data_IF_589123476649
#
_entry.id   IF_589123476649
#
_cell.length_a   1.000
_cell.length_b   1.000
_cell.length_c   1.000
_cell.angle_alpha   90.00
_cell.angle_beta   90.00
_cell.angle_gamma   90.00
#
_symmetry.space_group_name_H-M   'P 1'
#
loop_
_entity.id
_entity.type
_entity.pdbx_description
1 polymer ?
#
# COMPACT_ATOMS: atom_id res chain seq x y z
N UNK A 1 9.84 -17.84 3.45
CA UNK A 1 10.20 -16.95 4.57
C UNK A 1 10.31 -18.05 5.90
N UNK A 2 11.00 -18.09 6.55
CA UNK A 2 11.19 -18.67 8.09
C UNK A 2 10.17 -18.76 8.66
N UNK A 3 9.08 -19.28 9.13
CA UNK A 3 8.68 -19.16 10.32
C UNK A 3 9.02 -18.08 11.43
N UNK A 4 8.38 -16.63 11.73
CA UNK A 4 8.57 -15.98 12.69
C UNK A 4 8.78 -16.93 14.04
N UNK A 5 9.77 -16.29 14.72
CA UNK A 5 10.05 -16.80 16.10
C UNK A 5 8.75 -16.23 16.83
N UNK A 6 8.38 -17.05 18.11
CA UNK A 6 7.34 -16.21 18.64
C UNK A 6 7.00 -15.20 19.26
N UNK A 7 7.14 -14.20 18.73
CA UNK A 7 7.06 -13.08 19.97
C UNK A 7 6.64 -13.22 21.36
N UNK A 8 7.68 -12.32 21.87
CA UNK A 8 7.67 -12.60 23.44
C UNK A 8 6.34 -11.74 23.82
N UNK A 9 5.49 -12.63 24.14
CA UNK A 9 4.52 -12.38 25.33
C UNK A 9 4.93 -12.17 26.25
N UNK A 10 5.87 -10.50 26.74
CA UNK A 10 5.95 -9.85 27.81
C UNK A 10 5.02 -9.37 28.68
N UNK A 11 3.78 -9.49 27.74
CA UNK A 11 2.41 -9.21 28.07
C UNK A 11 2.76 -6.96 28.33
N UNK A 12 3.66 -6.59 27.78
CA UNK A 12 3.57 -5.23 27.53
C UNK A 12 2.64 -4.71 26.11
N UNK A 13 1.98 -3.78 26.11
CA UNK A 13 1.61 -3.00 24.94
C UNK A 13 2.27 -3.08 23.61
N UNK A 14 2.30 -3.67 22.74
CA UNK A 14 3.46 -3.27 21.77
C UNK A 14 2.88 -1.91 20.72
N UNK A 15 4.16 -1.13 20.76
CA UNK A 15 3.68 0.30 20.56
C UNK A 15 4.03 0.97 19.23
N UNK A 16 2.96 1.11 18.79
CA UNK A 16 2.59 1.51 17.22
C UNK A 16 2.79 2.92 16.74
N UNK A 17 3.52 3.10 16.16
CA UNK A 17 3.43 4.98 15.30
C UNK A 17 3.23 4.55 14.00
N UNK A 18 2.23 5.59 13.70
CA UNK A 18 1.50 5.30 12.46
C UNK A 18 1.54 6.58 11.56
N UNK A 19 1.74 6.46 10.15
CA UNK A 19 2.18 7.34 9.06
C UNK A 19 0.40 7.12 8.27
N UNK A 20 0.63 8.50 8.00
CA UNK A 20 -1.06 8.62 7.07
C UNK A 20 -2.09 8.24 8.15
N UNK A 21 -1.68 8.69 9.25
CA UNK A 21 -3.05 8.23 10.53
C UNK A 21 -4.75 8.85 10.10
N UNK A 22 -4.52 9.97 9.77
CA UNK A 22 -6.00 10.58 8.90
C UNK A 22 -6.20 9.73 7.77
N UNK A 23 -5.80 9.17 6.84
CA UNK A 23 -6.42 8.42 6.19
C UNK A 23 -6.96 6.91 6.61
N UNK A 24 -7.73 6.25 5.36
CA UNK A 24 -8.36 5.30 5.65
C UNK A 24 -8.02 4.20 6.27
N UNK A 25 -6.52 3.89 5.70
CA UNK A 25 -5.36 2.46 6.56
C UNK A 25 -5.31 3.22 8.34
N UNK A 26 -5.44 4.54 8.13
CA UNK A 26 -4.34 5.00 9.32
C UNK A 26 -5.92 5.41 10.71
N UNK A 27 -6.93 5.65 9.96
CA UNK A 27 -8.19 5.47 11.31
C UNK A 27 -8.92 3.85 11.59
N UNK A 28 -8.19 3.02 10.65
CA UNK A 28 -8.81 1.70 10.80
C UNK A 28 -8.00 1.08 11.63
N UNK A 29 -6.52 1.58 11.63
CA UNK A 29 -5.60 1.03 12.51
C UNK A 29 -5.67 1.45 13.70
N UNK A 30 -5.99 3.07 13.91
CA UNK A 30 -6.27 3.21 15.14
C UNK A 30 -7.09 2.28 16.28
N UNK A 31 -8.74 2.54 15.35
CA UNK A 31 -9.66 1.28 15.81
C UNK A 31 -9.04 -0.38 16.39
N UNK A 32 -8.32 -0.92 15.52
CA UNK A 32 -7.79 -2.25 15.74
C UNK A 32 -6.97 -1.72 17.00
N UNK A 33 -5.91 -0.48 17.00
CA UNK A 33 -5.48 -0.63 18.54
C UNK A 33 -6.26 -0.41 19.47
N UNK A 34 -7.77 0.61 19.06
CA UNK A 34 -9.15 0.70 20.71
C UNK A 34 -9.17 -0.51 21.12
N UNK A 35 -9.33 -1.78 20.11
CA UNK A 35 -9.75 -2.55 20.61
C UNK A 35 -9.42 -3.54 21.38
N UNK A 36 -7.99 -3.35 21.29
CA UNK A 36 -7.38 -4.63 22.49
C UNK A 36 -6.34 -3.60 22.70
N UNK A 37 -6.24 -2.80 23.71
CA UNK A 37 -5.56 -1.79 24.28
C UNK A 37 -4.23 -2.67 25.33
N UNK A 38 -4.70 -3.90 25.63
CA UNK A 38 -3.41 -4.57 26.34
C UNK A 38 -2.46 -5.14 25.84
N UNK A 39 -2.59 -5.46 24.12
CA UNK A 39 -1.77 -5.76 23.59
C UNK A 39 -1.21 -4.69 22.26
N UNK A 40 -1.59 -3.03 21.89
CA UNK A 40 -1.41 -2.37 21.22
C UNK A 40 -1.52 -0.97 21.82
N UNK A 41 -0.61 -0.12 22.08
CA UNK A 41 -0.73 1.08 22.03
C UNK A 41 0.08 1.86 21.15
N UNK A 42 -0.85 3.28 20.59
CA UNK A 42 -0.40 4.50 19.44
C UNK A 42 0.64 4.93 20.16
N UNK A 43 1.68 5.34 20.00
CA UNK A 43 2.47 5.83 20.40
C UNK A 43 3.07 7.13 20.05
N UNK A 44 3.10 7.23 18.28
CA UNK A 44 3.63 8.36 17.59
C UNK A 44 2.38 8.25 16.65
N UNK A 45 2.18 9.07 15.40
CA UNK A 45 0.94 9.02 14.65
C UNK A 45 1.64 10.94 13.95
N UNK A 46 1.58 10.40 11.94
CA UNK A 46 1.71 11.27 11.27
C UNK A 46 0.59 11.71 10.17
N UNK A 47 0.30 12.93 9.67
CA UNK A 47 -0.78 13.30 8.81
C UNK A 47 -0.33 14.15 7.58
N UNK A 48 -1.28 14.26 7.07
CA UNK A 48 -0.99 15.17 5.82
C UNK A 48 -1.80 16.81 6.33
N UNK A 49 -2.61 16.92 5.46
CA UNK A 49 -3.25 18.55 5.80
C UNK A 49 -4.55 18.27 6.67
N UNK A 50 -4.87 17.02 7.32
CA UNK A 50 -6.07 17.11 8.29
C UNK A 50 -5.78 17.29 9.29
N UNK A 51 -5.11 18.78 10.20
CA UNK A 51 -4.94 18.84 11.48
C UNK A 51 -5.74 18.76 12.45
N UNK A 52 -6.93 18.82 12.13
CA UNK A 52 -8.12 18.87 12.97
C UNK A 52 -8.06 17.29 13.51
N UNK A 53 -8.39 16.42 12.74
CA UNK A 53 -8.34 14.87 12.66
C UNK A 53 -7.12 14.15 13.79
N UNK A 54 -6.00 14.75 12.99
CA UNK A 54 -4.65 14.04 13.65
C UNK A 54 -4.66 15.05 15.28
N UNK A 55 -5.14 15.92 15.50
CA UNK A 55 -4.76 16.92 16.71
C UNK A 55 -5.56 15.79 17.84
N UNK A 56 -7.47 15.71 17.19
CA UNK A 56 -8.14 14.64 17.93
C UNK A 56 -7.60 13.03 18.31
N UNK A 57 -6.80 12.44 17.17
CA UNK A 57 -6.18 11.11 17.55
C UNK A 57 -5.21 11.21 18.06
N UNK A 58 -4.71 12.35 17.90
CA UNK A 58 -3.19 12.64 19.41
C UNK A 58 -3.92 12.88 21.01
N UNK A 59 -4.69 13.15 20.51
CA UNK A 59 -5.09 13.45 22.10
C UNK A 59 -5.95 12.36 22.69
N UNK A 60 -6.73 11.94 21.86
CA UNK A 60 -7.76 10.54 21.91
C UNK A 60 -6.75 9.79 22.52
N UNK A 61 -5.61 9.44 21.81
CA UNK A 61 -4.59 7.94 22.22
C UNK A 61 -3.61 8.30 22.75
N UNK A 62 -3.21 9.56 23.68
CA UNK A 62 -2.29 10.68 23.95
C UNK A 62 -0.84 10.01 23.64
N UNK A 63 -0.34 9.96 22.47
CA UNK A 63 0.74 9.78 21.94
C UNK A 63 2.01 10.46 22.37
N UNK A 64 2.80 10.60 22.01
CA UNK A 64 4.22 11.04 22.66
C UNK A 64 5.09 11.75 21.46
N UNK A 65 4.38 11.44 20.30
CA UNK A 65 4.82 12.09 19.24
C UNK A 65 3.72 12.31 18.05
N UNK A 66 4.13 13.71 17.41
CA UNK A 66 2.64 14.33 16.39
C UNK A 66 4.04 14.89 15.58
N UNK A 67 3.54 14.23 14.17
CA UNK A 67 4.39 14.72 12.56
C UNK A 67 3.24 15.65 11.74
N UNK A 68 3.23 16.63 11.49
CA UNK A 68 2.18 17.05 10.00
C UNK A 68 3.42 17.49 9.24
N UNK A 69 2.69 17.08 7.97
CA UNK A 69 3.64 17.45 6.38
C UNK A 69 3.05 19.23 6.92
N UNK A 70 2.19 19.64 6.90
CA UNK A 70 1.52 20.88 6.43
C UNK A 70 1.11 22.02 7.33
N UNK A 71 0.99 21.09 8.48
CA UNK A 71 1.01 22.48 9.75
C UNK A 71 2.22 22.72 9.93
N UNK A 72 2.24 23.83 10.89
CA UNK A 72 3.71 24.14 11.42
C UNK A 72 3.31 23.97 12.92
N UNK A 73 4.53 24.42 13.80
CA UNK A 73 4.38 24.09 14.99
C UNK A 73 3.39 24.94 15.85
N UNK A 74 2.98 26.28 15.53
CA UNK A 74 1.80 27.34 16.18
C UNK A 74 0.58 26.64 15.94
N UNK A 75 -0.02 26.03 14.60
CA UNK A 75 -0.85 25.52 14.47
C UNK A 75 -1.39 24.16 15.27
N UNK A 76 -0.15 23.58 15.14
CA UNK A 76 -0.31 22.15 15.48
C UNK A 76 -0.79 22.12 16.60
N UNK A 77 -0.25 23.03 17.87
CA UNK A 77 -0.15 23.07 19.61
C UNK A 77 -1.72 23.86 19.75
N UNK A 78 -1.90 24.86 18.84
CA UNK A 78 -3.56 24.93 19.01
C UNK A 78 -4.21 23.83 18.31
N UNK A 79 -4.32 23.57 17.22
CA UNK A 79 -5.36 22.16 17.11
C UNK A 79 -5.33 21.17 18.26
N UNK A 80 -3.83 20.68 18.71
CA UNK A 80 -4.07 20.03 20.05
C UNK A 80 -4.93 20.77 20.90
N UNK A 81 -4.47 21.91 21.56
CA UNK A 81 -5.32 22.35 22.30
C UNK A 81 -6.69 22.39 22.11
N UNK A 82 -7.21 23.05 21.01
CA UNK A 82 -8.89 22.80 20.68
C UNK A 82 -9.35 21.42 20.90
N UNK A 83 -8.45 20.21 20.27
CA UNK A 83 -8.88 19.28 20.53
C UNK A 83 -9.37 18.88 21.85
N UNK A 84 -8.26 18.65 22.33
CA UNK A 84 -8.25 18.72 24.31
C UNK A 84 -9.42 19.21 24.99
N UNK A 85 -9.46 20.43 24.45
CA UNK A 85 -11.09 21.03 25.15
C UNK A 85 -11.99 20.18 24.60
N UNK A 86 -12.77 20.07 23.46
CA UNK A 86 -13.66 19.23 22.90
C UNK A 86 -13.64 18.18 23.44
N UNK A 87 -12.84 17.47 23.65
CA UNK A 87 -13.06 15.95 23.78
C UNK A 87 -12.95 15.88 25.67
N UNK A 88 -12.43 16.91 26.41
CA UNK A 88 -12.74 16.92 27.88
C UNK A 88 -11.50 16.62 28.44
N UNK A 89 -10.35 16.42 27.70
CA UNK A 89 -9.45 15.95 28.01
C UNK A 89 -8.33 17.34 28.64
N UNK A 90 -7.14 16.88 29.30
CA UNK A 90 -6.32 17.70 29.35
C UNK A 90 -5.47 18.06 28.04
N UNK A 91 -4.73 18.93 28.01
CA UNK A 91 -4.13 19.24 26.35
C UNK A 91 -2.68 18.47 26.84
N UNK A 92 -2.40 17.30 25.86
CA UNK A 92 -1.27 16.73 25.84
C UNK A 92 0.31 17.69 25.02
N UNK A 93 1.38 17.29 25.36
CA UNK A 93 2.62 17.58 25.25
C UNK A 93 3.60 16.78 24.15
N UNK A 94 3.51 16.18 23.20
CA UNK A 94 3.73 15.54 22.10
C UNK A 94 5.04 16.39 21.53
N UNK A 95 6.08 15.77 21.52
CA UNK A 95 7.45 15.99 20.52
C UNK A 95 6.66 15.96 19.01
N UNK A 96 6.97 17.47 18.61
CA UNK A 96 6.11 17.83 17.66
C UNK A 96 7.01 17.41 16.25
N UNK A 97 7.00 17.07 15.34
CA UNK A 97 7.71 17.28 14.05
C UNK A 97 6.79 17.94 12.59
N UNK A 98 7.18 19.21 11.94
CA UNK A 98 6.59 19.66 10.97
C UNK A 98 7.30 19.70 10.16
N UNK A 99 6.48 20.23 8.69
CA UNK A 99 7.21 20.09 7.03
C UNK A 99 7.28 18.54 6.69
N UNK A 100 8.31 18.87 5.61
CA UNK A 100 8.57 17.58 4.35
C UNK A 100 8.61 16.13 5.10
N UNK A 101 9.87 16.41 5.97
CA UNK A 101 10.52 15.46 6.72
C UNK A 101 9.46 14.37 8.09
N UNK A 102 8.57 15.39 8.29
CA UNK A 102 7.89 14.67 9.70
C UNK A 102 7.43 13.38 9.79
N UNK A 103 7.29 13.00 8.26
CA UNK A 103 6.65 11.41 8.18
C UNK A 103 7.94 10.37 8.69
N UNK A 104 9.00 11.30 8.32
CA UNK A 104 10.51 9.98 8.15
C UNK A 104 10.54 10.07 9.83
N UNK A 105 10.58 11.08 10.29
CA UNK A 105 10.24 11.41 12.22
C UNK A 105 10.61 10.88 12.77
N UNK A 106 8.53 10.61 12.45
CA UNK A 106 7.81 9.23 13.02
C UNK A 106 8.04 7.98 12.82
N UNK A 107 8.25 8.04 11.69
CA UNK A 107 8.52 6.69 10.94
C UNK A 107 10.19 6.18 11.85
N UNK A 108 10.69 6.78 11.98
CA UNK A 108 12.30 6.47 13.17
C UNK A 108 11.67 7.03 14.91
N UNK A 109 10.65 6.97 14.79
CA UNK A 109 10.27 7.46 16.28
C UNK A 109 11.17 5.99 17.53
N UNK A 110 11.59 6.52 18.55
CA UNK A 110 12.52 5.42 18.71
C UNK A 110 11.71 4.49 20.09
N UNK A 111 10.38 4.93 20.47
CA UNK A 111 9.15 4.27 21.50
C UNK A 111 8.11 3.71 20.76
N UNK A 112 8.43 3.52 19.42
CA UNK A 112 7.75 2.61 18.58
C UNK A 112 8.55 1.14 18.11
N UNK A 113 7.57 0.07 18.62
CA UNK A 113 7.81 -1.28 17.93
C UNK A 113 7.77 -1.83 16.48
N UNK A 114 6.46 -1.26 16.31
CA UNK A 114 6.15 -1.35 14.90
C UNK A 114 5.51 0.19 14.28
N UNK A 115 6.10 0.22 12.85
CA UNK A 115 4.94 1.31 12.09
C UNK A 115 4.33 0.82 10.94
N UNK A 116 3.28 1.62 11.25
CA UNK A 116 1.62 1.13 10.38
C UNK A 116 2.11 2.56 9.27
N UNK A 117 2.76 1.92 7.76
CA UNK A 117 2.50 2.66 6.40
C UNK A 117 1.37 2.91 5.90
N UNK A 118 0.31 3.95 6.24
CA UNK A 118 -1.02 4.28 5.35
C UNK A 118 -0.64 5.16 4.00
N UNK A 119 0.63 5.72 4.03
CA UNK A 119 0.57 6.75 3.14
C UNK A 119 0.17 6.47 1.53
N UNK A 120 -0.53 7.44 1.24
CA UNK A 120 -0.98 6.96 -0.46
C UNK A 120 0.42 7.30 -1.66
N UNK A 121 0.55 6.64 -2.31
CA UNK A 121 1.93 7.02 -3.54
C UNK A 121 3.61 7.25 -2.97
N UNK A 122 4.15 7.19 -3.70
CA UNK A 122 5.58 7.09 -4.04
C UNK A 122 6.20 7.82 -2.91
N UNK A 123 5.31 9.22 -2.35
CA UNK A 123 6.36 9.85 -0.89
C UNK A 123 6.35 9.25 -0.14
N UNK A 124 5.53 7.83 0.43
CA UNK A 124 6.22 7.00 1.16
C UNK A 124 7.31 6.38 1.63
N UNK A 125 7.97 6.70 0.28
CA UNK A 125 9.38 5.25 0.22
C UNK A 125 10.55 6.24 1.45
N UNK A 126 10.44 7.43 1.55
CA UNK A 126 11.35 7.96 2.76
C UNK A 126 11.24 7.44 4.17
N UNK A 127 9.79 7.86 4.24
CA UNK A 127 9.48 7.02 5.43
C UNK A 127 9.23 5.65 5.83
N UNK A 128 9.09 4.42 4.68
CA UNK A 128 9.38 3.27 4.90
C UNK A 128 10.94 3.17 5.33
N UNK A 129 11.65 3.72 4.34
CA UNK A 129 13.36 3.25 4.57
C UNK A 129 13.89 3.85 5.90
N UNK A 130 13.06 4.96 6.53
CA UNK A 130 13.48 5.20 7.78
C UNK A 130 12.66 4.45 8.82
N UNK A 131 11.46 3.71 8.41
CA UNK A 131 11.46 3.07 9.86
C UNK A 131 12.30 1.71 9.84
N UNK A 132 12.46 1.24 8.68
CA UNK A 132 13.21 -0.05 8.26
C UNK A 132 14.61 0.10 8.92
N UNK A 133 15.46 1.31 8.80
CA UNK A 133 16.37 1.95 9.21
C UNK A 133 16.92 2.11 10.83
N UNK A 134 15.65 2.36 11.41
CA UNK A 134 15.87 2.43 12.79
C UNK A 134 15.18 0.79 13.43
N UNK A 135 15.49 -0.04 12.50
CA UNK A 135 15.10 -1.39 13.29
C UNK A 135 13.79 -1.79 13.68
N UNK A 136 12.65 -0.99 13.05
CA UNK A 136 11.43 -1.18 13.92
C UNK A 136 10.32 -2.15 12.86
N UNK A 137 9.40 -2.90 13.11
CA UNK A 137 8.80 -4.11 12.00
C UNK A 137 7.93 -2.93 11.57
N UNK A 138 7.54 -2.98 10.06
CA UNK A 138 6.99 -2.41 9.18
C UNK A 138 5.89 -2.87 8.61
N UNK A 139 5.00 -2.78 9.44
CA UNK A 139 3.29 -3.11 8.47
C UNK A 139 3.13 -2.25 7.65
N UNK A 140 3.52 -2.88 6.26
CA UNK A 140 3.21 -1.67 4.94
C UNK A 140 2.14 -1.97 4.62
N UNK A 141 1.25 -0.91 3.94
CA UNK A 141 0.34 -0.51 3.70
C UNK A 141 0.30 0.26 2.36
N UNK A 142 1.35 0.70 2.09
CA UNK A 142 1.59 1.71 1.05
C UNK A 142 2.64 0.75 0.46
N UNK A 143 1.96 0.17 -0.94
CA UNK A 143 2.69 -0.86 -1.68
C UNK A 143 3.40 0.00 -2.77
N UNK A 144 3.02 1.15 -3.13
CA UNK A 144 4.01 2.36 -3.97
C UNK A 144 5.12 2.11 -3.49
N UNK A 145 5.67 2.84 -2.23
CA UNK A 145 7.10 2.77 -1.74
C UNK A 145 7.87 1.45 -1.90
N UNK A 146 7.31 0.12 -2.05
CA UNK A 146 8.00 -0.81 -2.21
C UNK A 146 8.31 -1.13 -3.94
N UNK A 147 7.51 -0.87 -4.36
CA UNK A 147 7.31 -0.99 -6.01
C UNK A 147 8.27 0.05 -6.86
N UNK A 148 7.99 1.44 -6.38
CA UNK A 148 9.17 2.41 -6.67
C UNK A 148 10.46 2.38 -5.72
N UNK A 149 10.87 1.97 -4.63
CA UNK A 149 11.62 1.80 -4.18
C UNK A 149 12.53 -0.20 -4.09
N UNK A 150 11.96 -0.59 -4.69
CA UNK A 150 12.25 -2.10 -5.22
C UNK A 150 13.71 -2.49 -4.05
N UNK A 151 14.66 -2.41 -4.84
CA UNK A 151 15.90 -3.00 -4.93
C UNK A 151 16.30 -2.25 -3.06
N UNK A 152 16.15 -1.05 -3.14
CA UNK A 152 16.12 -0.54 -1.34
C UNK A 152 15.66 -0.66 -0.34
N UNK A 153 14.33 -0.84 -0.87
CA UNK A 153 13.44 -1.78 0.60
C UNK A 153 14.01 -3.05 1.24
N UNK A 154 14.10 -3.86 -0.09
CA UNK A 154 15.01 -5.23 0.03
C UNK A 154 15.86 -4.74 0.81
N UNK A 155 16.54 -4.13 0.41
CA UNK A 155 18.13 -4.12 0.95
C UNK A 155 18.44 -3.37 2.60
N UNK A 156 17.21 -2.40 2.77
CA UNK A 156 17.26 -2.02 3.86
C UNK A 156 15.98 -3.07 4.83
N UNK A 157 15.70 -3.55 4.62
CA UNK A 157 14.17 -4.70 4.90
C UNK A 157 15.37 -6.34 5.72
N UNK A 158 15.70 -6.10 6.98
CA UNK A 158 15.69 -7.74 7.93
C UNK A 158 14.94 -8.83 7.54
N UNK A 159 15.22 -9.98 7.76
CA UNK A 159 14.18 -11.07 7.70
C UNK A 159 13.05 -10.94 8.76
N UNK A 160 12.09 -10.48 8.21
CA UNK A 160 10.55 -10.69 8.77
C UNK A 160 10.43 -9.12 9.31
N UNK A 161 10.90 -8.17 9.05
CA UNK A 161 11.09 -6.77 9.38
C UNK A 161 9.52 -6.13 8.30
N UNK A 162 9.44 -6.76 6.99
CA UNK A 162 8.15 -6.64 6.44
C UNK A 162 7.14 -7.03 6.49
N UNK A 163 5.87 -6.53 6.89
CA UNK A 163 4.83 -7.44 6.96
C UNK A 163 3.79 -6.57 6.13
N UNK A 164 3.04 -7.04 5.09
CA UNK A 164 2.18 -6.62 4.33
C UNK A 164 0.88 -6.61 5.19
N UNK A 165 0.00 -5.21 4.54
CA UNK A 165 -1.16 -5.28 5.13
C UNK A 165 -2.12 -5.33 3.76
N UNK A 166 -1.88 -4.75 2.58
CA UNK A 166 -2.07 -4.82 1.87
C UNK A 166 -3.09 -6.66 1.69
N UNK A 167 -4.77 -6.63 1.23
CA UNK A 167 -5.48 -7.50 1.74
C UNK A 167 -4.99 -8.87 0.63
N UNK A 168 -4.58 -8.95 -0.54
CA UNK A 168 -4.01 -9.88 -1.16
C UNK A 168 -2.76 -10.42 -0.32
N UNK A 169 -1.95 -9.76 -0.38
CA UNK A 169 -0.77 -9.79 0.07
C UNK A 169 -0.60 -10.52 1.48
N UNK A 170 -1.90 -10.11 2.61
CA UNK A 170 -1.53 -10.48 3.72
C UNK A 170 -2.37 -11.70 4.04
N UNK A 171 -3.15 -12.06 2.59
CA UNK A 171 -3.75 -13.34 2.23
C UNK A 171 -2.74 -14.42 1.62
N UNK A 172 -1.84 -13.95 0.72
CA UNK A 172 -0.65 -14.81 0.58
C UNK A 172 0.26 -15.14 1.68
N UNK A 173 0.50 -13.46 2.65
CA UNK A 173 1.90 -14.37 3.45
C UNK A 173 0.85 -15.21 4.76
N UNK A 174 -0.31 -15.69 4.91
CA UNK A 174 -1.01 -16.35 5.16
C UNK A 174 -1.33 -17.53 5.29
N UNK A 175 -1.49 -17.59 3.58
CA UNK A 175 -1.38 -19.19 3.11
C UNK A 175 -0.06 -19.98 2.96
N UNK A 176 1.19 -18.90 2.53
CA UNK A 176 2.52 -19.27 2.48
C UNK A 176 2.75 -20.12 3.82
N UNK A 177 2.53 -20.31 4.76
CA UNK A 177 2.39 -20.60 6.03
C UNK A 177 1.89 -22.30 6.25
N UNK A 178 1.50 -22.48 5.25
CA UNK A 178 0.67 -23.77 4.99
C UNK A 178 1.96 -24.98 4.22
N UNK A 179 2.96 -24.43 3.95
CA UNK A 179 4.23 -24.78 3.23
C UNK A 179 5.86 -24.22 3.45
N UNK A 180 6.59 -24.59 2.20
CA UNK A 180 8.05 -24.52 2.26
C UNK A 180 8.22 -23.70 0.75
N UNK A 181 9.11 -22.93 0.64
CA UNK A 181 9.20 -21.44 -0.33
C UNK A 181 9.17 -22.42 -1.78
N UNK A 182 9.99 -23.96 -1.44
CA UNK A 182 10.16 -24.73 -2.60
C UNK A 182 9.01 -25.54 -3.25
N UNK A 183 8.12 -25.52 -2.00
CA UNK A 183 6.53 -26.04 -2.34
C UNK A 183 5.64 -25.16 -3.16
N UNK A 184 6.21 -24.02 -3.47
CA UNK A 184 5.29 -22.97 -4.10
C UNK A 184 5.22 -23.35 -5.24
N UNK A 185 4.13 -23.78 -5.74
CA UNK A 185 4.44 -23.88 -7.38
C UNK A 185 3.71 -22.16 -8.05
N UNK A 186 2.72 -21.66 -7.47
CA UNK A 186 2.61 -20.02 -8.16
C UNK A 186 1.45 -19.08 -7.10
N UNK A 187 1.56 -17.87 -7.29
CA UNK A 187 0.83 -17.16 -6.65
C UNK A 187 -0.45 -17.08 -6.86
N UNK A 188 -1.66 -16.78 -6.78
CA UNK A 188 -2.95 -16.40 -7.41
C UNK A 188 -3.62 -15.44 -6.66
N UNK A 189 -3.27 -14.12 -7.47
CA UNK A 189 -3.89 -13.09 -6.69
C UNK A 189 -5.26 -12.96 -7.44
N UNK A 190 -6.22 -12.69 -6.42
CA UNK A 190 -7.68 -12.16 -6.93
C UNK A 190 -7.78 -10.35 -6.73
N UNK A 191 -8.70 -10.50 -8.26
CA UNK A 191 -9.19 -8.54 -8.29
C UNK A 191 -10.88 -9.36 -7.90
N UNK A 192 -11.72 -8.07 -7.82
CA UNK A 192 -13.01 -7.77 -7.66
C UNK A 192 -13.21 -7.36 -9.34
N UNK A 193 -12.16 -7.03 -10.12
CA UNK A 193 -12.47 -6.55 -11.94
C UNK A 193 -13.41 -5.43 -11.87
N UNK A 194 -13.64 -4.95 -10.40
CA UNK A 194 -13.58 -2.93 -10.67
C UNK A 194 -14.97 -3.33 -11.34
N UNK A 195 -15.75 -1.77 -11.38
CA UNK A 195 -16.92 -1.56 -12.03
C UNK A 195 -16.79 -1.83 -13.27
N UNK A 196 -16.06 -1.90 -14.52
CA UNK A 196 -16.20 -1.89 -15.53
C UNK A 196 -15.66 -3.88 -16.08
N UNK A 197 -16.27 -4.58 -15.11
CA UNK A 197 -15.58 -6.00 -15.37
C UNK A 197 -17.08 -6.23 -16.42
N UNK A 198 -16.41 -6.89 -17.48
CA UNK A 198 -17.07 -7.02 -18.88
C UNK A 198 -17.30 -6.83 -19.56
N UNK A 199 -17.04 -5.06 -19.66
CA UNK A 199 -16.58 -4.23 -20.62
C UNK A 199 -15.64 -4.70 -21.75
N UNK A 200 -15.95 -4.23 -22.82
CA UNK A 200 -14.89 -3.87 -23.68
C UNK A 200 -13.81 -3.01 -24.06
N UNK A 201 -12.77 -2.68 -24.43
CA UNK A 201 -12.03 -1.60 -24.72
C UNK A 201 -12.83 -0.32 -25.29
N UNK A 202 -13.77 -0.90 -26.31
CA UNK A 202 -14.29 0.84 -27.07
C UNK A 202 -15.55 1.01 -25.96
N UNK A 203 -16.11 0.66 -25.03
CA UNK A 203 -17.41 0.33 -24.18
C UNK A 203 -16.45 0.93 -23.31
N UNK A 204 -14.78 1.01 -22.83
CA UNK A 204 -14.82 2.05 -21.65
C UNK A 204 -13.70 3.19 -22.30
N UNK A 205 -13.98 3.65 -23.66
CA UNK A 205 -13.77 5.30 -23.92
C UNK A 205 -14.11 6.02 -23.52
N UNK A 206 -15.76 5.65 -23.20
CA UNK A 206 -16.75 6.70 -22.83
C UNK A 206 -17.32 6.19 -21.50
N UNK A 207 -16.28 5.90 -20.88
CA UNK A 207 -16.71 5.81 -19.11
C UNK A 207 -16.33 7.11 -18.72
N UNK A 208 -17.11 7.70 -17.42
CA UNK A 208 -16.77 8.78 -16.66
C UNK A 208 -16.12 8.35 -15.72
N UNK A 209 -15.64 9.74 -15.02
CA UNK A 209 -14.81 9.50 -14.05
C UNK A 209 -15.93 8.78 -12.47
N UNK A 210 -17.14 9.64 -12.54
CA UNK A 210 -18.26 9.30 -11.82
C UNK A 210 -18.87 7.66 -11.76
N UNK A 211 -18.16 7.40 -12.66
CA UNK A 211 -18.60 5.69 -12.86
C UNK A 211 -17.06 4.73 -12.41
N UNK A 212 -15.99 5.18 -12.70
CA UNK A 212 -14.91 4.43 -12.02
C UNK A 212 -14.75 5.17 -10.70
N UNK A 213 -15.16 5.62 -10.07
CA UNK A 213 -15.55 5.56 -8.80
C UNK A 213 -16.45 4.72 -7.97
N UNK A 214 -17.25 4.23 -8.61
CA UNK A 214 -18.43 3.81 -8.24
C UNK A 214 -17.87 1.86 -8.32
N UNK A 215 -17.23 2.08 -7.41
CA UNK A 215 -16.10 0.78 -6.41
C UNK A 215 -17.59 -0.34 -6.09
N UNK A 216 -18.18 -1.38 -6.67
CA UNK A 216 -18.78 -2.51 -6.14
C UNK A 216 -18.75 -2.92 -4.71
N UNK A 217 -17.36 -3.27 -3.94
CA UNK A 217 -17.28 -3.80 -2.89
C UNK A 217 -16.56 -2.91 -1.57
N UNK A 218 -15.47 -2.09 -1.83
CA UNK A 218 -14.82 -1.20 -1.40
C UNK A 218 -14.84 0.09 -1.59
N UNK A 219 -14.76 0.62 -0.16
CA UNK A 219 -14.49 2.63 -0.21
C UNK A 219 -13.43 2.74 -0.32
N UNK A 220 -12.64 2.79 -1.13
CA UNK A 220 -10.90 3.57 -0.83
C UNK A 220 -11.29 5.01 -1.56
N UNK A 221 -9.92 5.82 -1.52
CA UNK A 221 -9.37 6.89 -1.72
C UNK A 221 -9.35 6.82 -3.50
N UNK A 222 -9.58 8.18 -3.90
CA UNK A 222 -9.98 8.68 -5.61
C UNK A 222 -8.93 7.69 -7.05
N UNK A 223 -7.93 8.13 -6.62
CA UNK A 223 -6.51 7.00 -7.18
C UNK A 223 -6.79 5.58 -7.49
N UNK A 224 -6.82 5.27 -5.67
CA UNK A 224 -6.76 3.53 -5.61
C UNK A 224 -7.95 2.87 -6.35
N UNK A 225 -9.40 3.62 -6.28
CA UNK A 225 -10.22 3.29 -6.81
C UNK A 225 -10.47 3.33 -8.41
N UNK A 226 -9.69 4.29 -8.96
CA UNK A 226 -9.48 4.56 -10.19
C UNK A 226 -8.35 3.37 -10.74
N UNK A 227 -7.73 3.19 -10.04
CA UNK A 227 -6.43 2.04 -10.06
C UNK A 227 -7.63 0.53 -9.98
N UNK A 228 -8.32 0.24 -9.19
CA UNK A 228 -8.85 -0.86 -9.51
C UNK A 228 -10.25 -1.28 -10.66
N UNK A 229 -10.79 0.24 -11.06
CA UNK A 229 -11.57 0.07 -11.93
C UNK A 229 -10.54 -0.02 -13.51
N UNK A 230 -9.15 -0.27 -13.36
CA UNK A 230 -8.53 0.46 -14.71
C UNK A 230 -7.31 -1.10 -14.41
N UNK A 231 -7.69 -1.72 -13.29
CA UNK A 231 -6.67 -2.88 -12.97
C UNK A 231 -5.00 -2.58 -13.00
N UNK A 232 -5.03 -1.14 -12.82
CA UNK A 232 -3.56 -1.07 -12.15
C UNK A 232 -3.21 -0.89 -10.54
N UNK A 233 -4.00 -1.12 -10.04
CA UNK A 233 -3.87 -1.46 -8.84
C UNK A 233 -3.31 -2.96 -8.62
N UNK A 234 -4.17 -4.09 -9.70
CA UNK A 234 -3.86 -5.52 -9.09
C UNK A 234 -2.45 -5.67 -10.56
N UNK A 235 -1.88 -4.69 -10.82
CA UNK A 235 -0.99 -4.78 -11.74
C UNK A 235 0.21 -4.47 -10.72
N UNK A 236 0.31 -3.33 -10.11
CA UNK A 236 0.97 -3.10 -8.67
C UNK A 236 0.87 -3.94 -7.66
N UNK A 237 -0.32 -4.51 -7.41
CA UNK A 237 0.07 -5.62 -6.24
C UNK A 237 1.05 -7.21 -6.79
N UNK A 238 0.99 -7.19 -8.58
CA UNK A 238 1.57 -8.68 -9.17
C UNK A 238 2.86 -8.06 -8.48
N UNK A 239 3.39 -6.81 -8.52
CA UNK A 239 4.98 -6.53 -8.80
C UNK A 239 5.81 -6.14 -6.93
N UNK A 240 4.35 -6.34 -6.04
CA UNK A 240 4.31 -5.62 -4.52
C UNK A 240 4.42 -7.64 -4.47
N UNK A 241 3.57 -8.14 -4.54
CA UNK A 241 3.62 -9.72 -4.63
C UNK A 241 5.41 -10.87 -4.91
N UNK A 242 5.66 -10.23 -6.09
CA UNK A 242 6.99 -10.36 -6.57
C UNK A 242 8.33 -9.93 -5.86
N UNK A 243 8.00 -8.82 -4.98
CA UNK A 243 8.81 -8.50 -4.01
C UNK A 243 8.95 -8.87 -2.64
N UNK A 244 7.55 -8.73 -2.18
CA UNK A 244 7.26 -9.50 -0.95
C UNK A 244 8.13 -10.98 -0.72
N UNK A 245 7.57 -11.98 -1.77
CA UNK A 245 7.70 -13.11 -1.49
C UNK A 245 8.76 -13.94 -2.35
N UNK A 246 9.33 -13.14 -3.26
CA UNK A 246 10.51 -13.58 -4.05
C UNK A 246 10.07 -14.59 -4.96
N UNK A 247 8.73 -14.51 -5.75
CA UNK A 247 8.21 -15.35 -6.71
C UNK A 247 8.40 -14.77 -7.95
N UNK A 248 8.81 -15.37 -8.81
CA UNK A 248 9.36 -15.07 -10.07
C UNK A 248 7.85 -14.49 -10.87
N UNK A 249 8.00 -13.06 -11.21
CA UNK A 249 6.57 -12.68 -12.01
C UNK A 249 5.76 -13.51 -13.07
N UNK A 250 6.79 -14.73 -13.36
CA UNK A 250 5.76 -15.71 -14.78
C UNK A 250 4.97 -16.87 -13.83
N UNK A 251 5.06 -16.98 -12.50
CA UNK A 251 4.54 -18.03 -11.58
C UNK A 251 3.65 -16.73 -10.87
N UNK A 252 3.03 -15.46 -10.85
CA UNK A 252 2.14 -15.07 -10.15
C UNK A 252 0.76 -14.73 -11.43
N UNK A 253 -0.26 -15.35 -11.22
CA UNK A 253 -1.46 -15.15 -12.00
C UNK A 253 -2.32 -14.22 -11.02
N UNK A 254 -3.38 -13.89 -11.82
CA UNK A 254 -3.99 -13.10 -11.18
C UNK A 254 -5.96 -13.81 -11.62
N UNK A 255 -6.78 -13.67 -11.15
CA UNK A 255 -8.07 -14.14 -11.41
C UNK A 255 -9.62 -12.85 -10.53
N UNK A 256 -10.28 -12.90 -11.88
CA UNK A 256 -11.37 -12.24 -11.13
C UNK A 256 -12.23 -12.86 -10.60
N UNK A 257 -12.30 -12.32 -8.99
CA UNK A 257 -13.28 -13.20 -7.72
C UNK A 257 -14.22 -11.43 -8.21
N UNK A 258 -15.45 -11.43 -8.23
CA UNK A 258 -16.20 -10.09 -8.08
C UNK A 258 -16.95 -10.56 -6.21
N UNK A 259 -17.00 -11.49 -5.43
CA UNK A 259 -17.61 -11.24 -4.71
C UNK A 259 -16.44 -10.76 -3.75
N UNK A 260 -14.90 -10.75 -3.40
CA UNK A 260 -13.77 -10.46 -2.68
C UNK A 260 -13.80 -10.91 -1.27
N UNK A 261 -14.39 -12.08 -1.82
CA UNK A 261 -14.28 -12.54 -0.15
C UNK A 261 -13.15 -13.58 -0.05
N UNK A 262 -12.58 -14.63 -1.20
CA UNK A 262 -11.12 -15.38 -1.46
C UNK A 262 -10.52 -13.81 -1.77
N UNK A 263 -9.32 -13.21 -0.73
CA UNK A 263 -8.59 -12.47 -1.00
C UNK A 263 -7.14 -12.73 -1.65
N UNK A 264 -6.91 -13.83 -1.90
CA UNK A 264 -5.54 -14.59 -3.17
C UNK A 264 -5.38 -15.63 -2.00
N UNK A 265 -4.55 -16.44 -3.11
CA UNK A 265 -4.27 -17.95 -2.76
C UNK A 265 -2.97 -18.74 -3.67
N UNK A 266 -2.54 -19.62 -2.25
CA UNK A 266 -0.97 -20.05 -2.66
C UNK A 266 -1.31 -21.87 -3.67
N UNK A 267 -1.02 -22.34 -4.63
CA UNK A 267 -0.48 -23.35 -5.40
C UNK A 267 0.28 -23.83 -5.11
N UNK A 268 0.35 -25.59 -4.63
CA UNK A 268 1.73 -25.99 -4.08
C UNK A 268 1.87 -27.00 -5.12
N UNK A 269 3.10 -27.46 -5.55
CA UNK A 269 3.57 -28.53 -6.31
C UNK A 269 3.04 -29.56 -6.23
N UNK A 270 2.20 -30.23 -5.01
CA UNK A 270 1.27 -31.31 -4.88
C UNK A 270 -0.03 -31.02 -5.82
N UNK A 271 -0.35 -29.69 -6.34
CA UNK A 271 -1.67 -29.25 -7.13
C UNK A 271 -2.67 -28.86 -5.72
N UNK A 272 -2.48 -28.70 -4.47
CA UNK A 272 -3.29 -28.05 -3.37
C UNK A 272 -3.15 -26.94 -3.45
N UNK A 273 -4.26 -26.16 -3.35
CA UNK A 273 -4.20 -24.59 -2.99
C UNK A 273 -4.98 -23.99 -1.72
N UNK A 274 -3.89 -23.71 -0.88
CA UNK A 274 -4.60 -22.40 0.24
C UNK A 274 -5.12 -20.97 -0.36
N UNK A 275 -6.23 -20.90 0.00
CA UNK A 275 -6.91 -19.66 0.03
C UNK A 275 -7.02 -18.43 1.91
N UNK A 276 -6.77 -17.85 1.60
CA UNK A 276 -7.20 -17.40 2.84
C UNK A 276 -9.01 -16.45 2.27
N UNK A 277 -9.33 -16.44 3.36
CA UNK A 277 -11.01 -16.09 2.76
C UNK A 277 -11.44 -15.42 4.17
N UNK A 278 -12.07 -13.96 3.82
CA UNK A 278 -13.08 -13.18 5.03
C UNK A 278 -14.06 -12.43 4.44
N UNK A 279 -14.75 -11.44 4.67
CA UNK A 279 -15.55 -10.28 4.40
C UNK A 279 -14.56 -9.13 4.06
N UNK A 280 -14.92 -8.70 3.06
CA UNK A 280 -13.39 -7.44 2.62
C UNK A 280 -14.13 -6.53 3.87
N UNK A 281 -12.88 -6.34 4.67
CA UNK A 281 -12.41 -5.54 5.91
C UNK A 281 -11.52 -5.23 6.21
N UNK A 282 -10.58 -4.00 6.00
CA UNK A 282 -9.21 -4.09 5.78
C UNK A 282 -8.90 -3.84 7.32
N UNK A 283 -9.61 -3.98 8.69
CA UNK A 283 -9.17 -4.42 9.84
C UNK A 283 -8.83 -5.25 9.88
N UNK A 284 -8.97 -6.86 9.05
CA UNK A 284 -8.17 -7.92 9.46
C UNK A 284 -6.62 -7.35 9.00
N UNK A 285 -6.39 -7.75 7.93
CA UNK A 285 -4.75 -7.34 7.90
C UNK A 285 -4.10 -6.09 8.05
N UNK A 286 -4.86 -5.19 8.63
CA UNK A 286 -4.16 -4.17 9.69
C UNK A 286 -3.87 -4.63 10.69
N UNK A 287 -4.64 -5.44 11.51
CA UNK A 287 -4.74 -6.17 12.63
C UNK A 287 -3.43 -6.90 12.88
N UNK A 288 -3.37 -7.85 11.84
CA UNK A 288 -2.44 -9.30 11.19
C UNK A 288 -1.09 -8.61 11.42
N UNK A 289 -0.98 -7.20 10.94
CA UNK A 289 0.23 -6.73 10.02
C UNK A 289 0.84 -5.91 11.35
N UNK A 290 -0.36 -5.61 12.53
CA UNK A 290 0.31 -4.71 13.56
C UNK A 290 0.81 -6.00 14.74
N UNK A 291 0.51 -7.29 14.82
CA UNK A 291 0.52 -8.51 15.90
C UNK A 291 0.99 -9.43 15.17
N UNK A 292 1.62 -9.31 13.88
CA UNK A 292 2.30 -10.38 13.38
C UNK A 292 3.56 -10.87 13.87
N UNK A 293 3.81 -12.47 14.09
CA UNK A 293 2.75 -13.67 13.64
C UNK A 293 1.01 -13.77 14.14
N UNK A 294 0.79 -13.08 15.29
CA UNK A 294 -0.04 -13.87 15.51
C UNK A 294 -1.64 -13.15 15.56
N UNK A 295 -2.66 -13.34 15.59
CA UNK A 295 -3.75 -13.21 15.22
C UNK A 295 -4.37 -12.12 16.07
N UNK A 296 -5.45 -11.37 16.35
CA UNK A 296 -5.89 -10.29 16.65
C UNK A 296 -7.49 -11.13 17.22
N UNK A 297 -7.80 -11.19 17.90
CA UNK A 297 -9.26 -11.97 18.14
C UNK A 297 -10.26 -10.67 17.93
N UNK A 298 -11.07 -11.30 16.92
CA UNK A 298 -12.36 -10.50 16.72
C UNK A 298 -11.63 -9.03 15.98
N UNK A 299 -10.93 -9.49 15.45
CA UNK A 299 -10.62 -7.69 14.83
C UNK A 299 -11.30 -7.77 13.65
N UNK A 300 -12.02 -8.72 12.51
CA UNK A 300 -13.05 -8.28 11.82
C UNK A 300 -13.95 -9.19 11.91
N UNK A 301 -15.35 -8.99 10.98
CA UNK A 301 -16.40 -10.14 10.99
C UNK A 301 -15.96 -11.18 9.80
N UNK A 302 -16.49 -12.46 10.35
CA UNK A 302 -16.25 -13.93 10.40
C UNK A 302 -17.01 -13.96 9.12
N UNK A 303 -16.48 -14.94 7.93
CA UNK A 303 -17.75 -15.54 7.04
C UNK A 303 -19.05 -15.99 7.85
N UNK A 304 -20.41 -15.93 7.23
CA UNK A 304 -21.35 -16.92 8.26
C UNK A 304 -21.58 -18.08 7.23
N UNK A 305 -21.27 -18.96 7.50
CA UNK A 305 -21.19 -20.35 7.22
C UNK A 305 -22.40 -21.26 7.93
N UNK A 306 -23.59 -20.44 8.17
CA UNK A 306 -25.05 -20.99 8.36
C UNK A 306 -26.11 -20.74 7.18
N UNK A 307 -24.94 -19.91 6.07
CA UNK A 307 -25.53 -19.38 4.63
C UNK A 307 -25.35 -20.09 3.55
N UNK A 308 -25.67 -20.51 2.30
CA UNK A 308 -25.32 -21.00 1.32
C UNK A 308 -24.78 -19.78 0.71
N UNK A 309 -23.18 -20.01 0.21
CA UNK A 309 -22.73 -18.85 -0.38
C UNK A 309 -21.99 -19.34 -2.00
N UNK A 310 -21.45 -19.01 -3.19
CA UNK A 310 -21.29 -19.13 -4.23
C UNK A 310 -20.57 -18.09 -4.62
N UNK A 311 -18.87 -18.76 -4.86
CA UNK A 311 -17.87 -18.00 -5.24
C UNK A 311 -17.52 -18.04 -6.31
N UNK A 312 -17.41 -17.55 -7.19
CA UNK A 312 -16.68 -17.28 -8.82
C UNK A 312 -15.33 -16.75 -8.92
N UNK A 313 -14.95 -17.48 -9.89
CA UNK A 313 -13.65 -17.01 -10.77
C UNK A 313 -13.34 -17.10 -12.08
N UNK A 314 -12.96 -15.95 -12.35
CA UNK A 314 -12.59 -15.37 -14.14
C UNK A 314 -11.73 -15.59 -14.68
N UNK A 315 -11.22 -16.05 -15.55
CA UNK A 315 -9.77 -14.99 -16.09
C UNK A 315 -9.67 -13.87 -16.29
N UNK A 316 -8.06 -13.34 -16.27
CA UNK A 316 -8.43 -11.92 -16.71
C UNK A 316 -8.47 -11.82 -18.25
N UNK A 317 -9.30 -10.45 -18.39
CA UNK A 317 -9.29 -9.91 -19.95
C UNK A 317 -7.94 -8.51 -19.56
N UNK A 318 -7.13 -9.54 -20.72
CA UNK A 318 -5.86 -8.92 -20.87
C UNK A 318 -6.14 -7.99 -22.04
N UNK A 319 -6.67 -8.02 -23.13
CA UNK A 319 -7.00 -7.20 -24.06
C UNK A 319 -7.70 -5.77 -22.92
N UNK A 320 -8.68 -6.12 -22.70
CA UNK A 320 -10.09 -5.32 -22.22
C UNK A 320 -8.74 -4.04 -21.11
N UNK A 321 -7.73 -5.13 -20.27
CA UNK A 321 -7.31 -3.92 -18.98
C UNK A 321 -5.68 -4.96 -19.13
N UNK A 322 -4.95 -4.24 -20.01
CA UNK A 322 -3.64 -4.68 -20.36
C UNK A 322 -2.94 -3.95 -19.45
N UNK A 323 -2.88 -3.85 -17.94
CA UNK A 323 -2.13 -2.78 -16.86
C UNK A 323 -1.20 -3.75 -16.36
N UNK A 324 -1.61 -5.11 -15.77
CA UNK A 324 -0.55 -6.17 -15.64
C UNK A 324 0.25 -7.07 -16.40
N UNK A 325 -0.10 -6.89 -17.67
CA UNK A 325 0.91 -7.19 -18.36
C UNK A 325 1.66 -6.19 -18.41
N UNK A 326 1.81 -4.78 -18.70
CA UNK A 326 2.56 -3.99 -18.96
C UNK A 326 3.47 -3.61 -17.64
N UNK A 327 2.88 -3.95 -16.40
CA UNK A 327 3.78 -3.77 -15.17
C UNK A 327 4.58 -4.69 -15.14
N UNK A 328 4.43 -6.26 -15.38
CA UNK A 328 5.32 -7.19 -15.50
C UNK A 328 6.47 -6.85 -16.55
N UNK A 329 6.00 -6.14 -18.04
CA UNK A 329 7.22 -5.90 -18.93
C UNK A 329 8.38 -4.83 -18.29
N UNK A 330 7.54 -3.68 -17.56
CA UNK A 330 8.18 -2.66 -16.82
C UNK A 330 9.49 -3.14 -16.16
N UNK A 331 9.04 -3.78 -14.91
CA UNK A 331 9.37 -4.38 -13.72
C UNK A 331 10.66 -5.44 -14.54
N UNK A 332 10.81 -6.09 -15.25
CA UNK A 332 11.84 -6.64 -16.45
C UNK A 332 12.76 -5.80 -16.51
N UNK A 333 12.40 -4.51 -16.97
CA UNK A 333 13.01 -3.66 -17.56
C UNK A 333 14.05 -3.04 -16.97
N UNK A 334 14.11 -2.35 -15.88
CA UNK A 334 15.71 -1.87 -15.11
C UNK A 334 14.83 -1.58 -13.34
N UNK A 335 15.07 -1.43 -12.97
CA UNK A 335 15.32 -1.29 -11.16
C UNK A 335 14.18 0.46 -11.06
N UNK A 336 14.22 0.95 -12.37
CA UNK A 336 13.43 2.22 -12.13
C UNK A 336 12.24 2.44 -13.12
N UNK A 337 11.75 1.24 -13.44
CA UNK A 337 10.70 1.42 -14.73
C UNK A 337 9.40 1.34 -13.92
N UNK A 338 9.40 1.06 -12.76
CA UNK A 338 8.16 0.92 -11.90
C UNK A 338 8.02 2.05 -11.36
N UNK A 339 8.80 2.72 -10.81
CA UNK A 339 8.81 4.69 -10.31
C UNK A 339 7.70 5.48 -11.58
N UNK A 340 8.93 4.84 -12.90
CA UNK A 340 8.11 5.93 -14.05
C UNK A 340 6.70 5.24 -13.92
N UNK A 341 6.43 3.94 -14.41
CA UNK A 341 5.00 3.28 -14.31
C UNK A 341 3.89 3.81 -12.98
N UNK A 342 4.52 3.77 -11.87
CA UNK A 342 3.66 4.74 -11.00
C UNK A 342 3.48 5.97 -10.95
N UNK A 343 4.61 6.74 -11.74
CA UNK A 343 4.64 8.33 -11.72
C UNK A 343 3.71 8.51 -13.09
N UNK A 344 3.55 8.07 -13.92
CA UNK A 344 3.00 8.21 -15.27
C UNK A 344 0.95 8.13 -15.01
N UNK A 345 0.75 6.28 -14.26
CA UNK A 345 -0.38 6.23 -13.93
C UNK A 345 -1.19 7.59 -12.97
N UNK A 346 -0.16 8.34 -11.84
CA UNK A 346 -0.74 8.98 -10.87
C UNK A 346 -1.10 10.20 -11.30
N UNK A 347 -0.19 11.05 -12.98
CA UNK A 347 -0.21 11.38 -13.46
C UNK A 347 -2.39 11.56 -14.23
N UNK A 348 -2.02 10.21 -15.35
CA UNK A 348 -3.20 9.68 -16.18
C UNK A 348 -4.03 9.60 -15.71
N UNK A 349 -4.39 9.36 -13.82
CA UNK A 349 -5.60 9.12 -13.06
C UNK A 349 -5.98 10.68 -13.10
N UNK A 350 -4.99 11.36 -13.13
CA UNK A 350 -5.64 12.79 -12.64
C UNK A 350 -6.16 13.89 -13.66
N UNK A 351 -5.52 13.63 -15.00
CA UNK A 351 -6.01 13.94 -16.28
C UNK A 351 -6.96 13.11 -16.61
N UNK A 352 -7.40 11.93 -16.13
CA UNK A 352 -9.07 12.05 -16.60
C UNK A 352 -9.84 12.14 -15.90
N UNK A 353 -9.47 12.38 -14.24
CA UNK A 353 -10.63 13.18 -13.82
C UNK A 353 -10.72 14.54 -13.93
N UNK A 354 -9.36 14.87 -14.75
CA UNK A 354 -10.19 16.58 -15.12
C UNK A 354 -10.72 16.88 -16.49
N UNK A 355 -10.53 15.59 -17.08
CA UNK A 355 -11.86 15.11 -18.34
C UNK A 355 -10.44 15.37 -19.39
N UNK A 356 -9.17 15.43 -19.50
CA UNK A 356 -8.29 15.83 -20.43
C UNK A 356 -7.72 14.51 -21.07
N UNK A 357 -8.37 13.28 -20.43
CA UNK A 357 -7.56 12.21 -20.98
C UNK A 357 -9.31 11.29 -20.84
N UNK A 358 -9.49 10.27 -21.68
CA UNK A 358 -10.41 9.46 -21.67
C UNK A 358 -9.80 8.15 -20.59
N UNK A 359 -10.83 7.58 -20.23
CA UNK A 359 -10.58 6.36 -19.33
C UNK A 359 -9.77 5.32 -20.24
N UNK A 360 -9.43 4.45 -21.10
CA UNK A 360 -8.91 3.46 -21.77
C UNK A 360 -7.86 3.72 -22.22
N UNK A 361 -7.67 5.32 -22.09
CA UNK A 361 -5.85 6.07 -22.38
C UNK A 361 -5.45 5.89 -21.41
N UNK A 362 -5.58 5.77 -19.79
CA UNK A 362 -4.66 5.84 -18.99
C UNK A 362 -3.33 4.91 -18.74
N UNK A 363 -3.80 3.35 -19.15
CA UNK A 363 -2.96 2.52 -19.54
C UNK A 363 -2.19 2.67 -20.94
N UNK A 364 -2.73 2.94 -21.64
CA UNK A 364 -2.04 3.44 -23.28
C UNK A 364 -0.59 4.29 -22.48
N UNK A 365 -1.23 5.90 -22.01
CA UNK A 365 -0.41 6.44 -21.86
C UNK A 365 0.77 5.87 -20.91
N UNK A 366 0.49 5.45 -19.62
CA UNK A 366 1.54 4.91 -18.73
C UNK A 366 2.53 3.75 -19.63
N UNK A 367 1.94 2.97 -20.56
CA UNK A 367 2.72 2.31 -21.86
C UNK A 367 3.63 3.46 -22.31
N UNK A 368 3.39 4.28 -22.80
CA UNK A 368 3.88 4.98 -23.90
C UNK A 368 4.78 5.89 -23.03
N UNK A 369 4.68 6.22 -21.99
CA UNK A 369 6.04 6.50 -21.04
C UNK A 369 6.96 5.99 -20.49
N UNK A 370 6.47 4.35 -20.30
CA UNK A 370 7.66 3.60 -20.21
C UNK A 370 8.12 3.16 -20.96
N UNK A 371 7.68 3.05 -22.41
CA UNK A 371 8.18 2.80 -23.75
C UNK A 371 9.65 3.70 -24.34
N UNK A 372 9.05 5.01 -23.52
CA UNK A 372 10.24 6.15 -23.93
C UNK A 372 11.22 6.54 -22.91
N UNK A 373 11.62 5.57 -21.80
CA UNK A 373 12.07 6.21 -20.49
C UNK A 373 13.38 4.76 -20.94
N UNK A 374 14.15 6.09 -21.27
CA UNK A 374 16.06 5.62 -21.90
C UNK A 374 16.80 5.57 -19.82
N UNK A 375 16.66 4.65 -19.07
CA UNK A 375 17.50 5.33 -17.56
C UNK A 375 18.58 5.97 -17.80
N UNK A 376 19.72 5.33 -18.54
CA UNK A 376 20.85 5.97 -18.27
C UNK A 376 21.14 7.46 -19.00
N UNK A 377 20.30 7.75 -19.87
CA UNK A 377 20.38 9.17 -20.36
C UNK A 377 19.59 9.97 -19.12
N UNK A 378 18.14 9.78 -18.87
CA UNK A 378 17.68 10.41 -17.84
C UNK A 378 18.29 10.41 -16.84
N UNK A 379 18.92 9.20 -15.89
CA UNK A 379 19.69 9.18 -14.86
C UNK A 379 20.93 10.23 -14.47
N UNK A 380 21.78 10.14 -15.72
CA UNK A 380 22.86 10.54 -16.37
C UNK A 380 22.74 12.41 -15.98
N UNK A 381 21.57 12.44 -16.82
CA UNK A 381 21.37 14.06 -16.85
C UNK A 381 20.83 14.77 -15.70
N UNK A 382 20.39 13.40 -15.02
CA UNK A 382 19.95 14.35 -13.40
C UNK A 382 21.24 14.28 -12.10
N UNK A 383 22.46 13.68 -12.64
CA UNK A 383 23.72 13.20 -11.84
C UNK A 383 23.59 11.87 -11.33
N UNK A 384 22.82 11.17 -11.64
CA UNK A 384 22.84 9.94 -11.30
C UNK A 384 23.22 8.60 -11.80
N UNK A 385 23.89 7.51 -11.02
CA UNK A 385 24.51 6.63 -11.59
C UNK A 385 23.18 5.76 -11.88
N UNK A 386 22.98 5.15 -13.75
CA UNK A 386 21.94 4.24 -13.64
C UNK A 386 22.21 2.62 -13.47
N UNK A 387 23.24 2.59 -12.80
CA UNK A 387 23.55 0.99 -12.50
C UNK A 387 22.74 0.80 -11.20
N UNK A 388 22.42 -0.56 -11.00
CA UNK A 388 21.69 -1.30 -10.38
C UNK A 388 22.21 -1.46 -8.89
N UNK A 389 23.53 -1.09 -8.91
CA UNK A 389 24.59 -1.06 -7.42
C UNK A 389 24.48 0.50 -7.09
N UNK A 390 24.13 1.18 -8.11
CA UNK A 390 24.10 2.84 -7.91
C UNK A 390 22.79 3.10 -7.32
N UNK A 391 21.18 2.36 -7.41
CA UNK A 391 20.48 2.94 -7.10
C UNK A 391 20.23 3.56 -5.48
N UNK A 392 19.32 5.16 -5.89
CA UNK A 392 19.34 6.32 -4.58
C UNK A 392 17.90 6.45 -4.59
N UNK A 393 17.48 6.75 -3.62
CA UNK A 393 16.18 7.40 -3.48
C UNK A 393 16.18 8.65 -4.37
N UNK A 394 17.17 9.24 -4.64
CA UNK A 394 17.50 10.39 -5.19
C UNK A 394 17.32 10.09 -6.81
N UNK A 395 18.10 8.74 -7.25
CA UNK A 395 17.42 8.49 -8.54
C UNK A 395 16.43 8.06 -9.05
N UNK A 396 14.89 7.28 -7.88
CA UNK A 396 14.13 6.61 -7.97
C UNK A 396 13.07 8.44 -8.25
N UNK A 397 13.44 9.14 -7.25
CA UNK A 397 12.36 10.53 -8.07
C UNK A 397 13.23 11.37 -8.94
N UNK A 398 14.12 11.33 -9.15
CA UNK A 398 14.72 11.64 -10.77
C UNK A 398 13.45 11.20 -11.77
N UNK A 399 13.70 9.78 -11.58
CA UNK A 399 13.01 8.83 -12.97
C UNK A 399 11.32 9.21 -12.46
N UNK A 400 10.55 9.54 -11.48
CA UNK A 400 9.43 9.93 -11.12
C UNK A 400 9.13 11.27 -11.73
N UNK A 401 9.81 12.03 -11.76
CA UNK A 401 9.88 13.87 -12.20
C UNK A 401 10.19 13.32 -13.38
N UNK A 402 10.30 13.09 -14.16
CA UNK A 402 10.86 12.68 -15.96
C UNK A 402 9.46 11.94 -16.26
N UNK A 403 8.99 11.20 -15.55
CA UNK A 403 7.73 10.23 -16.22
C UNK A 403 6.67 11.23 -15.76
N UNK A 404 6.20 11.87 -14.83
CA UNK A 404 5.63 13.49 -14.52
C UNK A 404 5.09 14.05 -15.86
N UNK A 405 6.33 14.22 -16.15
CA UNK A 405 6.76 15.61 -17.38
C UNK A 405 6.11 15.03 -18.56
N UNK A 406 7.17 13.97 -19.00
CA UNK A 406 6.67 13.01 -20.08
C UNK A 406 5.27 12.53 -20.07
N UNK A 407 4.25 12.36 -19.48
CA UNK A 407 2.77 11.90 -19.12
C UNK A 407 2.19 13.13 -19.82
N UNK A 408 2.50 14.09 -19.12
CA UNK A 408 1.69 15.65 -19.34
C UNK A 408 2.04 16.19 -20.40
N UNK A 409 2.95 15.86 -21.01
CA UNK A 409 2.97 16.42 -22.57
C UNK A 409 2.21 15.32 -23.96
N UNK A 410 1.34 14.57 -23.02
CA UNK A 410 0.44 13.66 -24.15
C UNK A 410 -0.94 13.94 -24.19
N UNK A 411 -0.97 14.92 -23.28
CA UNK A 411 -2.42 15.26 -23.37
C UNK A 411 -2.46 17.69 -23.20
#
# INVERSE_FOLDING_TARGET
MPAPAPADDDGVPRAVALIGSTGSIGTQGLDVIAQDPARLRAVALAGGANTTLLAEQAVRFEVEAVGSAAAGDEELRAALADAAARLGRPAPRPVLFTGPCAAEQIAAWPGADTVLNGITGSIGLRPTLAALHAGHRLALANKESLIVGGALVKAAAAPGQLVPVDSEHSALAQALRGGTADEVRRLVLTASGGPFRGLDRAALHAVTPAQALAHPTWDMGRVVTTNSASLVNKALEVIEAHLLFDVPLDRIDVVVHPQSVVHSMVEFVDGSTLAQASPPDMRLPIALGLCWPRRLPGAAPACDWTRAATWTFEPLDEEAFPAVRAAKEAAAASPTHMAVFNAANEEAVDAFHAGALPFDRIVDTVRAVVADYAPEDVLAAAGHDPAPTGLTVDAVLAAEAWARRAARARW
#
